data_IF_813280791995
#
_entry.id   IF_813280791995
#
_cell.length_a   1.000
_cell.length_b   1.000
_cell.length_c   1.000
_cell.angle_alpha   90.00
_cell.angle_beta   90.00
_cell.angle_gamma   90.00
#
_symmetry.space_group_name_H-M   'P 1'
#
loop_
_entity.id
_entity.type
_entity.pdbx_description
1 polymer ?
#
# COMPACT_ATOMS: atom_id res chain seq x y z
N UNK A 1 19.37 -2.70 -16.41
CA UNK A 1 18.73 -1.80 -15.52
C UNK A 1 17.49 -2.09 -16.33
N UNK A 2 16.66 -3.40 -16.37
CA UNK A 2 15.72 -3.32 -16.22
C UNK A 2 14.75 -2.45 -14.76
N UNK A 3 14.10 -2.13 -14.97
CA UNK A 3 13.41 -0.76 -13.74
C UNK A 3 12.53 -1.20 -13.13
N UNK A 4 13.18 -1.88 -11.71
CA UNK A 4 11.93 -1.96 -10.98
C UNK A 4 11.56 -0.50 -10.46
N UNK A 5 10.35 -0.25 -10.87
CA UNK A 5 9.99 1.10 -10.20
C UNK A 5 9.72 0.69 -8.84
N UNK A 6 10.55 0.89 -7.83
CA UNK A 6 10.26 0.07 -6.29
C UNK A 6 8.64 1.34 -6.39
N UNK A 7 7.61 1.05 -5.87
CA UNK A 7 6.51 1.94 -4.79
C UNK A 7 6.96 1.94 -3.58
N UNK A 8 8.33 2.48 -3.53
CA UNK A 8 7.96 2.61 -1.63
C UNK A 8 6.51 2.96 -1.03
N UNK A 9 5.78 3.62 -2.38
CA UNK A 9 4.25 4.14 -1.92
C UNK A 9 3.54 3.19 -1.42
N UNK A 10 3.33 1.81 -1.81
CA UNK A 10 2.70 1.35 -1.08
C UNK A 10 2.67 0.98 0.22
N UNK A 11 3.75 0.79 0.57
CA UNK A 11 3.57 0.63 2.20
C UNK A 11 3.61 1.39 2.79
N UNK A 12 3.61 2.91 2.44
CA UNK A 12 3.14 4.18 2.84
C UNK A 12 1.60 4.23 2.73
N UNK A 13 0.97 3.88 1.60
CA UNK A 13 -0.46 3.82 1.41
C UNK A 13 -1.42 3.05 2.40
N UNK A 14 -0.59 1.35 2.50
CA UNK A 14 -1.03 1.05 3.30
C UNK A 14 -0.85 0.98 4.92
N UNK A 15 0.11 1.47 5.49
CA UNK A 15 0.17 2.45 6.17
C UNK A 15 -1.18 3.49 6.58
N UNK A 16 -1.04 4.17 5.74
CA UNK A 16 -1.88 5.56 6.12
C UNK A 16 -3.17 5.19 6.15
N UNK A 17 -3.53 3.70 5.29
CA UNK A 17 -4.98 3.29 4.92
C UNK A 17 -5.18 2.49 6.55
N UNK A 18 -4.39 2.26 6.97
CA UNK A 18 -4.71 1.55 8.11
C UNK A 18 -4.73 2.41 9.18
N UNK A 19 -4.06 3.58 9.23
CA UNK A 19 -3.45 4.67 10.28
C UNK A 19 -5.51 5.31 10.04
N UNK A 20 -5.80 5.60 9.14
CA UNK A 20 -6.85 6.29 8.78
C UNK A 20 -8.09 5.46 8.60
N UNK A 21 -8.10 4.05 8.69
CA UNK A 21 -9.24 2.96 9.28
C UNK A 21 -8.91 3.26 10.89
N UNK A 22 -7.89 3.18 11.60
CA UNK A 22 -8.10 3.13 12.57
C UNK A 22 -9.13 4.65 13.91
N UNK A 23 -8.33 5.65 13.02
CA UNK A 23 -9.44 7.05 12.90
C UNK A 23 -10.74 6.57 12.89
N UNK A 24 -10.46 6.52 11.88
CA UNK A 24 -12.37 6.88 11.95
C UNK A 24 -13.22 5.65 12.46
N UNK A 25 -12.73 4.39 12.78
CA UNK A 25 -13.17 3.41 14.01
C UNK A 25 -13.34 4.31 15.37
N UNK A 26 -12.45 5.00 15.82
CA UNK A 26 -12.31 5.28 16.81
C UNK A 26 -13.86 6.48 16.79
N UNK A 27 -13.21 7.28 16.16
CA UNK A 27 -14.03 8.90 15.56
C UNK A 27 -15.38 8.12 15.78
N UNK A 28 -15.79 6.90 14.97
CA UNK A 28 -17.50 6.49 14.53
C UNK A 28 -17.88 5.59 15.78
N UNK A 29 -17.28 5.47 16.73
CA UNK A 29 -17.66 4.77 17.60
C UNK A 29 -17.88 6.09 19.27
N UNK A 30 -17.14 6.88 18.68
CA UNK A 30 -18.04 8.44 19.73
C UNK A 30 -19.02 9.04 18.76
N UNK A 31 -19.24 9.11 17.92
CA UNK A 31 -20.19 9.69 17.55
C UNK A 31 -21.79 8.77 17.16
N UNK A 32 -20.99 7.28 17.09
CA UNK A 32 -22.45 6.54 17.55
C UNK A 32 -23.16 6.58 18.92
N UNK A 33 -21.71 6.60 20.00
CA UNK A 33 -22.37 7.05 21.04
C UNK A 33 -23.12 8.35 21.61
N UNK A 34 -22.43 8.92 21.00
CA UNK A 34 -23.72 10.42 21.23
C UNK A 34 -24.46 10.68 20.62
N UNK A 35 -24.94 9.49 19.37
CA UNK A 35 -26.35 9.71 18.63
C UNK A 35 -26.88 8.71 19.81
N UNK A 36 -26.49 7.65 20.12
CA UNK A 36 -27.78 6.07 21.26
C UNK A 36 -28.24 7.48 22.01
N UNK A 37 -27.29 8.37 22.95
CA UNK A 37 -27.38 8.61 23.86
C UNK A 37 -28.12 9.59 23.42
N UNK A 38 -28.05 10.29 22.50
CA UNK A 38 -29.26 11.60 22.02
C UNK A 38 -30.20 10.84 21.98
N UNK A 39 -30.82 9.50 21.13
CA UNK A 39 -31.99 8.47 20.77
C UNK A 39 -32.48 8.24 22.35
N UNK A 40 -31.31 7.89 23.13
CA UNK A 40 -32.19 7.15 24.42
C UNK A 40 -33.23 8.65 25.12
N UNK A 41 -32.32 9.79 24.88
CA UNK A 41 -32.80 11.04 25.53
C UNK A 41 -33.84 11.21 25.20
N UNK A 42 -34.47 11.19 23.94
CA UNK A 42 -35.47 11.40 23.32
C UNK A 42 -36.66 10.32 23.58
N UNK A 43 -36.24 9.18 24.23
CA UNK A 43 -37.03 8.29 24.37
C UNK A 43 -37.34 8.34 25.97
N UNK A 44 -36.57 9.25 26.75
CA UNK A 44 -36.51 9.46 28.16
C UNK A 44 -35.99 7.97 28.59
N UNK A 45 -35.19 7.09 28.10
CA UNK A 45 -34.43 6.11 28.37
C UNK A 45 -33.18 6.64 29.20
N UNK A 46 -33.10 7.41 29.76
CA UNK A 46 -31.45 8.35 30.33
C UNK A 46 -32.07 8.61 31.71
N UNK A 47 -31.10 8.12 32.88
CA UNK A 47 -31.23 8.38 34.04
C UNK A 47 -30.34 9.82 33.91
N UNK A 48 -30.48 11.05 34.52
CA UNK A 48 -29.38 12.07 35.03
C UNK A 48 -29.53 12.01 36.38
N UNK A 49 -28.51 11.82 36.91
CA UNK A 49 -27.88 11.87 38.29
C UNK A 49 -27.81 13.73 38.30
N UNK A 50 -28.30 14.64 38.47
CA UNK A 50 -27.94 15.89 38.63
C UNK A 50 -28.01 16.78 39.75
N UNK A 51 -27.31 17.10 39.61
CA UNK A 51 -26.57 18.49 41.32
C UNK A 51 -27.28 19.59 40.58
N UNK A 52 -27.74 20.73 41.58
CA UNK A 52 -28.36 21.48 41.08
C UNK A 52 -26.80 23.05 41.10
N UNK A 53 -26.12 22.75 39.58
CA UNK A 53 -25.15 23.87 39.53
C UNK A 53 -25.42 24.33 37.63
N UNK A 54 -25.02 25.48 37.44
CA UNK A 54 -24.45 25.87 36.01
C UNK A 54 -25.04 24.91 34.78
N UNK A 55 -23.66 23.65 34.66
CA UNK A 55 -23.80 22.69 34.25
C UNK A 55 -24.71 21.88 34.23
N UNK A 56 -25.46 21.52 35.52
CA UNK A 56 -26.99 21.04 34.84
C UNK A 56 -28.21 21.66 34.38
N UNK A 57 -27.47 22.92 34.73
CA UNK A 57 -29.11 24.19 33.93
C UNK A 57 -28.37 24.11 32.19
N UNK A 58 -27.44 24.15 32.20
CA UNK A 58 -26.93 23.91 30.69
C UNK A 58 -27.36 22.82 30.17
N UNK A 59 -27.10 21.31 30.81
CA UNK A 59 -27.49 20.04 30.07
C UNK A 59 -29.00 20.03 30.05
N UNK A 60 -29.51 20.42 30.76
CA UNK A 60 -31.44 20.37 31.14
C UNK A 60 -32.03 21.12 29.57
N UNK A 61 -31.06 22.27 29.53
CA UNK A 61 -31.31 23.52 28.24
C UNK A 61 -31.24 22.66 27.22
N UNK A 62 -30.06 22.29 27.11
CA UNK A 62 -29.69 21.08 26.02
C UNK A 62 -30.81 20.02 25.71
N UNK A 63 -30.98 18.99 26.69
CA UNK A 63 -31.55 18.23 26.06
C UNK A 63 -33.67 18.97 26.30
N UNK A 64 -33.99 19.24 27.03
CA UNK A 64 -35.16 20.10 26.85
C UNK A 64 -35.28 20.81 25.01
N UNK A 65 -34.32 21.84 25.00
CA UNK A 65 -34.27 22.22 23.29
C UNK A 65 -34.61 21.44 22.69
N UNK A 66 -33.09 20.01 22.28
CA UNK A 66 -33.03 19.76 21.02
C UNK A 66 -33.69 17.80 21.79
N UNK A 67 -33.31 17.63 22.30
CA UNK A 67 -33.41 16.01 22.62
C UNK A 67 -34.98 15.13 23.64
N UNK A 68 -35.66 16.40 24.20
CA UNK A 68 -36.71 15.99 24.84
C UNK A 68 -37.96 16.00 23.85
N UNK A 69 -38.28 14.64 23.52
CA UNK A 69 -39.85 14.45 23.07
C UNK A 69 -40.75 14.14 24.07
N UNK A 70 -41.97 14.02 23.91
CA UNK A 70 -43.29 14.10 24.54
C UNK A 70 -43.03 13.73 25.70
N UNK A 71 -42.09 12.97 26.13
CA UNK A 71 -42.26 12.46 27.68
C UNK A 71 -41.63 13.71 28.77
N UNK A 72 -42.22 13.70 29.84
CA UNK A 72 -41.09 14.18 31.43
C UNK A 72 -40.59 13.25 32.22
N UNK A 73 -39.15 12.97 32.23
CA UNK A 73 -39.29 12.04 33.68
C UNK A 73 -39.23 12.51 34.80
N UNK A 74 -39.89 11.60 35.55
CA UNK A 74 -40.33 12.00 37.08
C UNK A 74 -38.85 12.28 37.39
N UNK A 75 -39.30 13.23 38.65
CA UNK A 75 -37.91 14.55 39.39
C UNK A 75 -37.35 15.13 38.35
N UNK A 76 -37.54 15.64 37.38
CA UNK A 76 -36.66 16.45 36.17
C UNK A 76 -37.47 17.79 37.33
N UNK A 77 -36.40 18.92 37.06
CA UNK A 77 -37.11 20.28 37.27
C UNK A 77 -37.82 20.72 36.01
N UNK A 78 -39.28 21.07 36.18
CA UNK A 78 -39.44 22.23 34.93
C UNK A 78 -39.17 23.54 34.78
N UNK A 79 -38.43 23.06 34.04
CA UNK A 79 -37.84 24.43 33.37
C UNK A 79 -38.77 25.29 32.17
N UNK A 80 -39.10 26.79 32.08
CA UNK A 80 -39.86 26.88 31.58
C UNK A 80 -39.72 27.86 30.52
N UNK A 81 -39.86 27.04 29.29
CA UNK A 81 -39.32 27.33 28.02
C UNK A 81 -40.08 27.90 27.12
N UNK A 82 -41.21 29.01 27.68
CA UNK A 82 -41.98 29.58 26.88
C UNK A 82 -41.14 30.88 26.16
N UNK A 83 -40.42 31.17 26.47
CA UNK A 83 -39.42 32.73 26.22
C UNK A 83 -38.70 31.98 24.76
N UNK A 84 -38.53 30.13 24.69
CA UNK A 84 -37.80 29.95 23.39
C UNK A 84 -39.07 29.20 22.58
N UNK A 85 -40.24 29.13 22.98
CA UNK A 85 -41.15 28.10 22.46
C UNK A 85 -41.14 28.89 21.52
N UNK A 86 -41.74 30.29 21.69
CA UNK A 86 -41.89 30.69 19.96
C UNK A 86 -40.76 31.12 19.03
N UNK A 87 -39.67 30.64 19.13
CA UNK A 87 -38.71 30.50 18.43
C UNK A 87 -38.57 29.58 17.33
N UNK A 88 -38.65 30.18 16.05
CA UNK A 88 -38.46 29.08 15.10
C UNK A 88 -36.87 28.25 14.91
N UNK A 89 -36.18 27.09 15.85
CA UNK A 89 -35.56 26.70 16.21
C UNK A 89 -36.02 24.92 15.26
N UNK A 90 -34.93 24.03 15.49
CA UNK A 90 -35.17 23.01 15.08
C UNK A 90 -35.78 22.02 16.02
N UNK A 91 -37.07 21.60 15.91
CA UNK A 91 -37.66 20.63 16.88
C UNK A 91 -36.98 19.70 17.29
N UNK A 92 -37.44 19.13 18.57
CA UNK A 92 -36.59 17.91 19.10
C UNK A 92 -37.12 16.83 18.16
N UNK A 93 -38.37 16.77 17.12
CA UNK A 93 -38.17 15.42 16.56
C UNK A 93 -37.67 15.72 14.99
N UNK A 94 -37.32 16.62 14.86
CA UNK A 94 -36.38 16.90 13.81
C UNK A 94 -34.73 16.60 13.93
N UNK A 95 -34.81 16.81 15.14
CA UNK A 95 -33.14 16.35 15.75
C UNK A 95 -33.40 14.97 16.06
N UNK A 96 -34.49 14.62 16.33
CA UNK A 96 -33.90 13.05 16.44
C UNK A 96 -33.93 12.04 15.79
N UNK A 97 -35.45 12.60 14.04
CA UNK A 97 -34.46 12.16 12.78
C UNK A 97 -32.84 12.44 12.16
N UNK A 98 -32.46 13.45 12.57
CA UNK A 98 -30.95 13.50 12.13
C UNK A 98 -30.31 12.27 12.83
N UNK A 99 -30.52 12.43 14.30
CA UNK A 99 -29.63 11.60 15.35
C UNK A 99 -29.83 9.83 14.63
N UNK A 100 -30.54 9.39 14.46
CA UNK A 100 -31.27 8.50 13.71
C UNK A 100 -29.74 7.78 12.40
N UNK A 101 -30.14 9.48 11.75
CA UNK A 101 -29.58 9.50 9.95
C UNK A 101 -28.02 9.53 10.47
N UNK A 102 -27.69 10.08 11.38
CA UNK A 102 -25.90 10.07 12.11
C UNK A 102 -25.48 9.10 12.52
N UNK A 103 -26.72 8.30 13.10
CA UNK A 103 -26.29 6.78 13.89
C UNK A 103 -26.33 5.72 12.88
N UNK A 104 -26.65 5.81 11.82
CA UNK A 104 -26.62 4.63 10.72
C UNK A 104 -24.82 5.33 9.93
N UNK A 105 -25.58 5.88 9.36
CA UNK A 105 -24.09 6.89 8.48
C UNK A 105 -22.65 6.53 9.84
N UNK A 106 -22.55 6.80 10.74
CA UNK A 106 -21.50 6.29 11.38
C UNK A 106 -21.23 4.91 11.87
N UNK A 107 -22.35 4.38 11.65
CA UNK A 107 -22.19 2.78 11.75
C UNK A 107 -21.59 2.04 10.56
N UNK A 108 -22.44 2.74 9.23
CA UNK A 108 -21.65 1.84 7.77
C UNK A 108 -19.86 2.49 7.90
N UNK A 109 -19.74 3.47 8.56
CA UNK A 109 -18.60 4.05 8.49
C UNK A 109 -17.67 3.00 9.43
N UNK A 110 -18.39 3.01 10.50
CA UNK A 110 -17.88 1.63 11.21
C UNK A 110 -17.50 0.42 10.88
N UNK A 111 -18.30 -0.17 9.92
CA UNK A 111 -18.36 -1.28 8.83
C UNK A 111 -16.91 -1.02 8.26
N UNK A 112 -17.45 -0.06 7.19
CA UNK A 112 -16.34 0.43 6.73
C UNK A 112 -14.96 0.23 6.76
N UNK A 113 -14.65 0.86 7.91
CA UNK A 113 -13.28 1.27 8.67
C UNK A 113 -12.75 -0.19 8.79
N UNK A 114 -13.57 -1.16 10.00
CA UNK A 114 -13.50 -2.26 10.06
C UNK A 114 -13.01 -3.14 8.76
N UNK A 115 -13.62 -3.41 7.82
CA UNK A 115 -13.79 -3.80 6.63
C UNK A 115 -12.17 -3.46 5.88
N UNK A 116 -11.80 -2.23 5.82
CA UNK A 116 -10.67 -1.44 5.51
C UNK A 116 -9.22 -2.13 6.32
N UNK A 117 -9.51 -2.09 7.38
CA UNK A 117 -8.36 -2.81 8.24
C UNK A 117 -8.54 -3.71 8.01
N UNK A 118 -9.33 -4.63 7.66
CA UNK A 118 -8.98 -6.13 7.97
C UNK A 118 -8.70 -7.26 6.42
N UNK A 119 -8.84 -5.95 5.59
CA UNK A 119 -9.12 -6.31 4.20
C UNK A 119 -7.70 -5.91 3.39
N UNK A 120 -6.57 -5.02 4.04
CA UNK A 120 -5.02 -4.69 3.79
C UNK A 120 -4.38 -5.90 3.81
N UNK A 121 -4.39 -6.89 3.51
CA UNK A 121 -3.28 -7.81 2.86
C UNK A 121 -2.51 -7.34 2.16
N UNK A 122 -1.06 -7.97 2.73
CA UNK A 122 -0.07 -7.28 1.27
C UNK A 122 0.15 -8.41 -0.28
N UNK A 123 -1.17 -9.48 0.04
CA UNK A 123 -1.38 -10.22 -0.96
C UNK A 123 -2.29 -9.65 -2.25
N UNK A 124 -3.70 -8.61 -2.03
CA UNK A 124 -4.54 -8.26 -2.29
C UNK A 124 -4.65 -6.78 -2.51
N UNK A 125 -3.99 -6.56 -3.82
CA UNK A 125 -3.83 -5.05 -4.15
C UNK A 125 -5.15 -4.50 -4.70
N UNK A 126 -6.17 -5.11 -5.77
CA UNK A 126 -6.97 -5.21 -6.17
C UNK A 126 -8.29 -4.81 -5.13
N UNK A 127 -8.31 -5.57 -4.36
CA UNK A 127 -9.25 -5.65 -3.26
C UNK A 127 -9.26 -4.22 -2.42
N UNK A 128 -7.78 -4.03 -2.10
CA UNK A 128 -7.76 -2.85 -1.78
C UNK A 128 -8.22 -1.67 -1.77
N UNK A 129 -7.95 -1.01 -2.90
CA UNK A 129 -8.41 -0.03 -4.18
C UNK A 129 -10.61 0.00 -3.59
N UNK A 130 -11.22 -1.13 -3.67
CA UNK A 130 -12.23 -0.93 -3.33
C UNK A 130 -12.90 -0.59 -1.93
N UNK A 131 -11.88 -1.36 -1.14
CA UNK A 131 -12.37 -0.62 0.47
C UNK A 131 -11.89 0.69 0.85
N UNK A 132 -11.05 0.97 -0.37
CA UNK A 132 -10.38 2.46 0.08
C UNK A 132 -11.74 3.82 -0.75
N UNK A 133 -11.91 2.92 -1.46
CA UNK A 133 -12.61 3.72 -2.00
C UNK A 133 -14.28 4.04 -1.31
N UNK A 134 -14.58 2.71 -0.82
CA UNK A 134 -16.04 2.78 -0.23
C UNK A 134 -15.93 3.49 1.16
N UNK A 135 -14.74 3.55 1.85
CA UNK A 135 -14.75 4.14 2.81
C UNK A 135 -14.29 5.94 3.06
N UNK A 136 -13.91 6.23 2.19
CA UNK A 136 -13.09 7.75 1.36
C UNK A 136 -14.75 8.33 0.68
N UNK A 137 -15.71 7.72 0.41
CA UNK A 137 -17.10 8.10 -0.13
C UNK A 137 -18.06 7.86 1.02
N UNK A 138 -18.09 7.36 1.99
CA UNK A 138 -18.56 7.16 3.19
C UNK A 138 -18.61 8.50 4.43
N UNK A 139 -17.14 8.68 4.34
CA UNK A 139 -16.31 9.78 4.72
C UNK A 139 -17.07 10.92 4.35
N UNK A 140 -16.99 11.23 3.13
CA UNK A 140 -17.24 12.13 2.35
C UNK A 140 -18.91 12.24 2.54
N UNK A 141 -19.95 11.70 2.23
CA UNK A 141 -21.00 11.67 3.07
C UNK A 141 -21.75 12.65 4.48
N UNK A 142 -20.41 11.73 5.17
CA UNK A 142 -20.59 12.59 6.66
C UNK A 142 -20.27 14.17 6.46
N UNK A 143 -19.19 14.08 6.09
CA UNK A 143 -18.41 15.48 5.66
C UNK A 143 -19.60 16.26 5.84
N UNK A 144 -20.56 15.73 4.48
CA UNK A 144 -21.65 16.85 4.23
C UNK A 144 -22.21 16.86 5.20
N UNK A 145 -22.86 15.80 5.70
CA UNK A 145 -23.32 16.21 7.10
C UNK A 145 -23.32 16.99 7.74
N UNK A 146 -22.47 16.84 8.42
CA UNK A 146 -21.87 17.76 9.37
C UNK A 146 -21.46 19.74 9.33
N UNK A 147 -21.43 19.64 8.06
CA UNK A 147 -21.69 20.54 7.47
C UNK A 147 -22.69 21.43 7.60
N UNK A 148 -23.89 20.50 6.96
CA UNK A 148 -25.22 20.47 6.86
C UNK A 148 -25.87 21.18 8.30
N UNK A 149 -25.28 20.21 9.63
CA UNK A 149 -25.49 20.33 11.02
C UNK A 149 -25.31 21.62 11.94
N UNK A 150 -23.90 21.83 11.12
CA UNK A 150 -23.32 22.80 11.96
C UNK A 150 -24.03 24.46 11.07
N UNK A 151 -24.89 24.29 9.81
CA UNK A 151 -25.28 25.26 9.21
C UNK A 151 -26.97 25.51 10.08
N UNK A 152 -27.53 24.13 10.39
CA UNK A 152 -28.61 24.44 11.64
C UNK A 152 -28.40 24.92 12.65
N UNK A 153 -27.42 24.22 13.56
CA UNK A 153 -26.88 24.55 14.74
C UNK A 153 -26.90 26.44 14.76
N UNK A 154 -26.07 26.82 14.08
CA UNK A 154 -25.15 28.33 14.30
C UNK A 154 -26.89 29.01 13.36
N UNK A 155 -27.64 28.78 12.82
CA UNK A 155 -29.18 29.37 12.89
C UNK A 155 -30.03 29.58 13.67
N UNK A 156 -30.02 28.27 14.81
CA UNK A 156 -30.27 28.77 15.92
C UNK A 156 -29.48 29.15 17.01
N UNK A 157 -28.70 29.67 17.31
CA UNK A 157 -27.64 30.40 17.62
C UNK A 157 -28.20 31.62 17.19
N UNK A 158 -27.89 31.83 15.98
CA UNK A 158 -28.12 33.25 15.35
C UNK A 158 -29.76 34.05 15.40
N UNK A 159 -30.68 32.92 15.76
CA UNK A 159 -32.19 33.32 15.96
C UNK A 159 -31.70 33.30 17.47
N UNK A 160 -31.91 32.65 18.12
CA UNK A 160 -31.85 33.13 20.36
C UNK A 160 -30.77 34.43 20.44
N UNK A 161 -29.78 34.85 19.44
CA UNK A 161 -28.92 35.90 19.74
C UNK A 161 -29.02 36.94 19.29
N UNK A 162 -30.40 37.13 18.27
CA UNK A 162 -31.10 38.56 17.52
C UNK A 162 -31.86 38.81 18.80
N UNK A 163 -32.55 37.90 19.46
CA UNK A 163 -33.60 38.05 20.18
C UNK A 163 -32.98 38.12 21.93
N UNK A 164 -31.94 37.74 22.16
CA UNK A 164 -31.48 38.58 23.20
C UNK A 164 -30.55 39.68 23.33
N UNK A 165 -30.95 40.63 22.14
CA UNK A 165 -30.53 42.40 22.35
C UNK A 165 -32.11 42.77 22.77
N UNK A 166 -33.24 42.35 22.57
CA UNK A 166 -34.14 43.27 22.95
C UNK A 166 -34.27 43.03 24.35
N UNK A 167 -33.98 42.64 25.00
CA UNK A 167 -33.87 42.45 26.78
C UNK A 167 -32.68 43.41 27.40
N UNK A 168 -33.31 44.20 28.33
CA UNK A 168 -32.69 45.59 29.36
C UNK A 168 -32.00 44.64 30.49
N UNK A 169 -30.44 45.37 30.39
CA UNK A 169 -29.50 44.64 31.29
C UNK A 169 -29.72 45.05 33.11
N UNK A 170 -31.05 45.22 33.47
CA UNK A 170 -30.94 45.90 34.56
C UNK A 170 -32.27 44.50 34.77
N UNK A 171 -30.77 43.56 36.03
CA UNK A 171 -31.05 42.95 36.69
C UNK A 171 -32.23 41.15 36.14
N UNK A 172 -30.85 40.37 35.74
CA UNK A 172 -31.73 39.58 35.16
C UNK A 172 -32.29 38.65 35.67
N UNK A 173 -33.92 38.64 35.42
CA UNK A 173 -35.11 37.45 36.23
C UNK A 173 -34.46 36.17 35.90
N UNK A 174 -35.01 34.86 36.19
CA UNK A 174 -34.68 33.53 36.38
C UNK A 174 -34.83 33.07 34.82
N UNK A 175 -35.99 33.40 33.90
CA UNK A 175 -36.09 33.39 32.54
C UNK A 175 -35.21 33.46 31.94
N UNK A 176 -34.09 34.75 31.95
CA UNK A 176 -32.77 35.26 30.91
C UNK A 176 -31.80 34.38 30.81
N UNK A 177 -31.73 33.79 32.26
CA UNK A 177 -30.51 32.48 32.49
C UNK A 177 -30.53 31.36 30.91
N UNK A 178 -32.24 31.34 31.15
CA UNK A 178 -32.76 29.95 30.21
C UNK A 178 -32.60 30.96 28.92
N UNK A 179 -32.59 32.03 28.11
CA UNK A 179 -31.64 32.95 27.13
C UNK A 179 -30.07 32.32 26.71
N UNK A 180 -29.62 32.81 27.99
CA UNK A 180 -28.02 32.89 27.62
C UNK A 180 -27.93 30.98 28.12
N UNK A 181 -28.46 30.34 28.75
CA UNK A 181 -27.88 28.59 28.63
C UNK A 181 -28.52 28.77 27.34
N UNK A 182 -29.68 28.66 26.43
CA UNK A 182 -29.98 28.03 25.00
C UNK A 182 -29.23 28.37 23.97
N UNK A 183 -28.45 29.87 24.04
CA UNK A 183 -27.27 30.74 23.16
C UNK A 183 -26.11 29.52 23.46
N UNK A 184 -25.69 29.48 24.75
CA UNK A 184 -24.38 28.91 25.07
C UNK A 184 -24.66 27.19 24.10
N UNK A 185 -26.12 26.56 24.58
CA UNK A 185 -26.08 25.79 24.20
C UNK A 185 -26.25 25.26 22.46
N UNK A 186 -26.86 26.22 21.76
CA UNK A 186 -26.61 26.12 20.46
C UNK A 186 -25.29 26.34 19.99
N UNK A 187 -24.66 27.59 20.63
CA UNK A 187 -23.37 27.65 20.29
C UNK A 187 -22.24 26.36 20.23
N UNK A 188 -22.61 25.23 21.83
CA UNK A 188 -22.01 24.46 21.88
C UNK A 188 -22.28 22.96 20.92
N UNK A 189 -23.44 22.48 20.07
CA UNK A 189 -23.88 21.95 18.97
C UNK A 189 -23.32 22.16 17.41
N UNK A 190 -23.27 23.68 17.34
CA UNK A 190 -22.81 24.51 16.02
C UNK A 190 -21.38 24.03 16.27
N UNK A 191 -20.46 24.21 17.31
CA UNK A 191 -19.16 23.42 18.25
C UNK A 191 -18.70 22.18 17.54
N UNK A 192 -19.46 21.55 18.14
CA UNK A 192 -19.46 20.05 18.12
C UNK A 192 -19.89 19.52 16.79
N UNK A 193 -20.68 20.09 15.78
CA UNK A 193 -20.85 19.82 14.62
C UNK A 193 -19.53 20.47 13.46
N UNK A 194 -19.25 21.90 13.71
CA UNK A 194 -17.74 22.35 13.05
C UNK A 194 -16.80 21.46 13.15
N UNK A 195 -16.19 21.02 14.54
CA UNK A 195 -15.10 19.73 14.78
C UNK A 195 -15.12 19.04 14.17
N UNK A 196 -16.75 18.23 13.72
CA UNK A 196 -17.01 17.27 12.81
C UNK A 196 -16.27 17.04 11.69
N UNK A 197 -16.90 18.56 11.13
CA UNK A 197 -16.76 18.96 10.12
C UNK A 197 -14.95 19.44 9.69
N UNK A 198 -14.51 20.17 10.31
CA UNK A 198 -12.72 20.51 10.22
C UNK A 198 -12.29 19.32 10.63
N UNK A 199 -12.57 17.59 11.48
CA UNK A 199 -11.57 16.71 11.27
C UNK A 199 -11.91 15.89 10.28
N UNK A 200 -12.93 16.66 9.11
CA UNK A 200 -12.96 16.00 7.85
C UNK A 200 -11.97 16.54 7.02
N UNK A 201 -12.01 18.38 7.21
CA UNK A 201 -10.82 18.79 6.25
C UNK A 201 -9.51 18.37 6.48
N UNK A 202 -9.05 18.15 7.49
CA UNK A 202 -7.62 17.23 7.93
C UNK A 202 -7.46 15.41 7.45
N UNK A 203 -8.37 15.10 7.13
CA UNK A 203 -8.65 13.88 6.59
C UNK A 203 -8.73 14.36 5.06
N UNK A 204 -8.77 15.15 4.46
CA UNK A 204 -9.48 15.27 3.08
C UNK A 204 -8.06 15.50 2.34
N UNK A 205 -6.97 16.05 2.91
CA UNK A 205 -5.65 15.85 2.23
C UNK A 205 -5.41 14.35 2.37
N UNK A 206 -5.72 14.05 3.47
CA UNK A 206 -5.23 12.10 3.68
C UNK A 206 -6.00 11.35 2.22
N UNK A 207 -7.46 12.23 2.02
CA UNK A 207 -7.91 11.72 1.26
C UNK A 207 -7.86 12.03 0.07
N UNK A 208 -7.14 12.89 -0.69
CA UNK A 208 -6.59 13.36 -1.91
C UNK A 208 -5.41 12.44 -2.27
N UNK A 209 -4.47 12.59 -1.33
CA UNK A 209 -3.41 11.75 -1.20
C UNK A 209 -3.54 10.20 -1.35
N UNK A 210 -4.11 9.64 -0.67
CA UNK A 210 -4.70 7.70 -0.75
C UNK A 210 -5.63 8.26 -2.33
N UNK A 211 -6.19 8.82 -2.22
CA UNK A 211 -6.97 8.66 -4.10
C UNK A 211 -5.66 8.73 -4.83
N UNK A 212 -4.53 9.66 -4.98
CA UNK A 212 -3.99 9.71 -5.90
C UNK A 212 -3.00 8.82 -5.77
N UNK A 213 -2.99 8.65 -4.98
CA UNK A 213 -1.72 7.29 -4.48
C UNK A 213 -2.47 5.66 -5.22
N UNK A 214 -3.78 6.01 -5.04
CA UNK A 214 -4.51 4.67 -5.69
C UNK A 214 -4.79 4.54 -7.51
N UNK A 215 -4.93 6.26 -7.76
CA UNK A 215 -4.88 5.77 -9.09
C UNK A 215 -3.42 5.68 -9.96
N UNK A 216 -2.77 6.24 -9.18
CA UNK A 216 -0.91 5.90 -10.07
C UNK A 216 -0.97 4.53 -9.73
N UNK A 217 -1.11 3.68 -8.74
CA UNK A 217 -1.06 2.63 -8.82
C UNK A 217 -1.91 2.01 -10.15
N UNK A 218 -3.51 1.96 -10.05
CA UNK A 218 -4.02 1.56 -11.07
C UNK A 218 -3.84 1.78 -12.66
N UNK A 219 -3.19 2.64 -12.50
CA UNK A 219 -2.74 3.34 -13.82
C UNK A 219 -1.50 2.46 -14.08
N UNK A 220 -0.36 2.21 -13.37
CA UNK A 220 0.42 1.00 -13.26
C UNK A 220 -0.21 0.06 -13.79
N UNK A 221 -0.62 -0.82 -13.15
CA UNK A 221 -1.21 -1.91 -12.91
C UNK A 221 -1.98 -2.13 -14.76
N UNK A 222 -2.03 -1.09 -15.49
CA UNK A 222 -3.27 -0.61 -16.04
C UNK A 222 -2.11 -0.76 -17.53
N UNK A 223 -1.40 -0.27 -17.35
CA UNK A 223 -0.29 0.43 -18.59
C UNK A 223 0.58 -0.90 -18.60
N UNK A 224 1.50 -1.54 -17.33
CA UNK A 224 1.86 -2.78 -17.39
C UNK A 224 1.27 -3.97 -18.15
N UNK A 225 -0.26 -4.00 -18.06
CA UNK A 225 -1.40 -4.95 -18.39
C UNK A 225 -1.08 -4.67 -20.33
N UNK A 226 -0.80 -3.59 -20.92
CA UNK A 226 -1.14 -2.89 -21.98
C UNK A 226 0.01 -2.99 -23.05
N UNK A 227 1.27 -3.02 -21.60
CA UNK A 227 2.80 -3.07 -22.52
C UNK A 227 3.35 -4.63 -22.76
N UNK A 228 1.97 -5.39 -22.71
CA UNK A 228 2.00 -7.43 -22.51
C UNK A 228 1.59 -7.40 -23.92
N UNK A 229 0.82 -6.58 -24.45
CA UNK A 229 -0.14 -6.46 -25.71
C UNK A 229 0.70 -5.56 -26.73
N UNK A 230 1.89 -6.56 -27.13
CA UNK A 230 2.69 -5.74 -28.15
C UNK A 230 2.06 -7.24 -29.69
N UNK A 231 2.08 -6.45 -30.79
CA UNK A 231 1.62 -7.25 -31.89
C UNK A 231 2.62 -8.40 -32.74
N UNK A 232 2.46 -9.39 -32.20
CA UNK A 232 3.13 -10.47 -32.86
C UNK A 232 2.83 -11.58 -33.13
N UNK A 233 2.27 -11.14 -34.50
CA UNK A 233 2.64 -12.37 -36.26
C UNK A 233 1.84 -13.19 -35.84
N UNK A 234 0.38 -13.50 -35.84
CA UNK A 234 -0.28 -14.52 -36.09
C UNK A 234 0.13 -15.14 -37.59
N UNK A 235 0.21 -16.39 -37.37
CA UNK A 235 0.46 -16.44 -38.96
C UNK A 235 -0.28 -17.63 -39.21
N UNK A 236 -1.14 -17.24 -40.60
CA UNK A 236 -2.57 -17.65 -40.99
C UNK A 236 -2.90 -19.50 -41.05
N UNK A 237 -3.47 -19.86 -39.91
CA UNK A 237 -4.42 -21.32 -40.32
C UNK A 237 -5.38 -21.09 -39.60
N UNK A 238 -6.47 -21.22 -40.73
CA UNK A 238 -7.65 -21.67 -40.56
C UNK A 238 -8.69 -21.32 -39.70
N UNK A 239 -9.44 -20.07 -40.31
CA UNK A 239 -10.91 -20.11 -40.93
C UNK A 239 -11.39 -20.75 -41.92
N UNK A 240 -11.87 -22.03 -41.81
CA UNK A 240 -12.79 -22.53 -42.40
C UNK A 240 -13.97 -21.62 -42.86
N UNK A 241 -13.70 -21.43 -44.60
CA UNK A 241 -15.08 -20.43 -45.57
C UNK A 241 -15.81 -21.73 -45.27
N UNK A 242 -17.67 -21.03 -44.56
CA UNK A 242 -18.46 -21.58 -44.97
C UNK A 242 -19.11 -19.99 -45.60
N UNK A 243 -19.43 -19.79 -46.92
CA UNK A 243 -19.98 -19.48 -47.99
C UNK A 243 -21.04 -18.15 -47.60
N UNK A 244 -20.50 -17.10 -48.16
CA UNK A 244 -21.69 -15.99 -49.38
C UNK A 244 -21.76 -14.72 -49.08
N UNK A 245 -20.95 -14.14 -50.23
CA UNK A 245 -21.02 -12.67 -50.85
C UNK A 245 -20.90 -11.86 -50.43
N UNK A 246 -20.57 -10.61 -50.42
CA UNK A 246 -20.56 -9.30 -50.98
C UNK A 246 -19.10 -8.59 -51.62
N UNK A 247 -18.49 -9.11 -52.45
CA UNK A 247 -17.88 -7.93 -53.32
C UNK A 247 -17.56 -6.43 -53.03
N UNK A 248 -16.14 -6.24 -53.64
CA UNK A 248 -15.32 -4.96 -54.29
C UNK A 248 -15.42 -3.85 -53.39
N UNK A 249 -13.89 -3.15 -53.51
CA UNK A 249 -13.66 -1.68 -53.37
C UNK A 249 -12.14 -2.04 -53.25
N UNK A 250 -11.89 -0.87 -54.18
CA UNK A 250 -10.57 -1.05 -55.11
C UNK A 250 -9.60 -0.07 -53.97
N UNK A 251 -8.29 -0.58 -53.72
CA UNK A 251 -6.75 -0.42 -52.98
C UNK A 251 -6.78 1.24 -52.98
N UNK A 252 -6.69 1.19 -52.20
CA UNK A 252 -5.85 2.99 -51.77
C UNK A 252 -4.34 2.29 -51.13
N UNK A 253 -3.19 2.53 -52.08
CA UNK A 253 -1.74 2.80 -51.42
C UNK A 253 -1.87 4.00 -50.62
N UNK A 254 -1.08 3.66 -49.53
CA UNK A 254 -0.94 5.14 -48.43
C UNK A 254 0.20 4.81 -47.62
N UNK A 255 1.40 5.60 -47.44
CA UNK A 255 2.74 5.30 -46.78
C UNK A 255 2.28 5.50 -45.39
N UNK A 256 3.72 4.88 -44.46
CA UNK A 256 3.12 4.82 -42.86
C UNK A 256 3.35 6.31 -42.18
N UNK A 257 2.42 6.67 -41.51
CA UNK A 257 2.32 7.98 -40.82
C UNK A 257 3.55 7.83 -39.79
N UNK A 258 4.48 8.87 -39.53
CA UNK A 258 5.49 9.01 -38.62
C UNK A 258 5.38 8.86 -36.91
N UNK A 259 4.94 8.49 -36.31
CA UNK A 259 4.16 8.59 -35.06
C UNK A 259 4.67 9.81 -34.44
N UNK A 260 5.39 10.95 -34.11
CA UNK A 260 5.63 12.13 -33.53
C UNK A 260 4.65 12.93 -33.29
N UNK A 261 3.22 12.91 -33.60
CA UNK A 261 2.30 14.25 -33.61
C UNK A 261 1.26 13.23 -32.78
N UNK A 262 1.74 13.29 -31.64
CA UNK A 262 0.62 13.21 -30.59
C UNK A 262 0.73 14.38 -29.11
N UNK A 263 1.09 15.63 -29.60
CA UNK A 263 0.93 16.78 -28.25
C UNK A 263 -0.57 16.92 -28.22
N UNK A 264 -1.23 17.11 -26.97
CA UNK A 264 -2.37 17.69 -26.88
C UNK A 264 -2.38 19.15 -26.97
N UNK A 265 -2.72 19.74 -27.88
CA UNK A 265 -2.86 21.60 -28.06
C UNK A 265 -3.72 22.21 -27.21
N UNK A 266 -3.33 22.30 -25.96
CA UNK A 266 -4.42 23.21 -24.98
C UNK A 266 -3.62 24.66 -25.20
N UNK A 267 -3.99 24.90 -26.39
CA UNK A 267 -3.61 26.39 -26.71
C UNK A 267 -5.42 27.54 -27.27
N UNK A 268 -6.33 26.77 -27.15
CA UNK A 268 -7.55 27.53 -27.26
C UNK A 268 -8.66 27.84 -26.33
N UNK A 269 -8.17 28.37 -24.79
CA UNK A 269 -9.28 28.61 -23.69
C UNK A 269 -9.21 30.64 -23.48
N UNK A 270 -9.96 31.45 -23.67
CA UNK A 270 -10.73 32.57 -23.66
C UNK A 270 -9.84 33.32 -23.03
N UNK A 271 -9.43 32.97 -21.52
CA UNK A 271 -9.12 33.35 -20.40
C UNK A 271 -7.72 33.89 -20.06
N UNK A 272 -7.08 33.03 -20.46
CA UNK A 272 -5.01 32.60 -20.21
C UNK A 272 -4.54 34.21 -20.23
N UNK A 273 -4.94 35.30 -20.53
CA UNK A 273 -3.96 36.54 -20.90
C UNK A 273 -3.99 37.34 -19.44
N UNK A 274 -4.68 36.96 -18.30
CA UNK A 274 -4.29 38.11 -17.53
C UNK A 274 -3.60 37.79 -16.44
N UNK A 275 -2.48 36.72 -16.11
CA UNK A 275 -1.68 36.54 -15.35
C UNK A 275 0.13 36.43 -15.58
N UNK A 276 0.01 36.96 -16.36
CA UNK A 276 1.82 37.16 -16.84
C UNK A 276 1.85 38.68 -16.85
N UNK A 277 2.19 39.52 -16.10
CA UNK A 277 3.22 40.66 -16.10
C UNK A 277 4.43 40.16 -15.42
N UNK A 278 5.46 40.50 -15.97
CA UNK A 278 7.22 40.11 -15.63
C UNK A 278 7.34 40.21 -14.02
N UNK A 279 8.06 39.52 -13.67
CA UNK A 279 8.81 39.73 -12.17
C UNK A 279 10.59 38.97 -12.57
N UNK A 280 11.61 39.96 -12.65
CA UNK A 280 12.99 39.31 -13.14
C UNK A 280 13.68 38.12 -12.09
N UNK A 281 14.02 37.08 -12.66
CA UNK A 281 15.23 36.14 -12.29
C UNK A 281 15.81 36.42 -11.08
N UNK A 282 15.72 36.25 -9.98
CA UNK A 282 16.22 36.12 -9.28
C UNK A 282 17.44 35.21 -8.88
N UNK A 283 18.72 35.30 -8.67
CA UNK A 283 19.68 34.20 -8.68
C UNK A 283 19.82 33.59 -7.24
N UNK A 284 20.63 32.13 -7.45
CA UNK A 284 20.82 31.29 -6.70
C UNK A 284 21.76 31.57 -5.46
N UNK A 285 21.52 31.63 -4.26
CA UNK A 285 22.75 31.64 -3.24
C UNK A 285 22.99 30.27 -3.01
N UNK A 286 24.98 30.28 -2.58
CA UNK A 286 25.14 28.86 -2.02
C UNK A 286 24.98 28.19 -1.58
N UNK A 287 25.24 26.96 -1.01
CA UNK A 287 25.48 26.35 0.61
C UNK A 287 25.87 26.51 1.46
N UNK A 288 25.60 26.32 2.77
CA UNK A 288 25.77 26.71 4.32
C UNK A 288 25.55 25.38 4.71
N UNK A 289 26.95 24.61 5.21
CA UNK A 289 26.80 23.62 6.17
C UNK A 289 26.55 24.10 8.18
N UNK A 290 26.07 23.60 8.90
CA UNK A 290 26.58 23.76 9.97
C UNK A 290 27.22 22.76 10.71
N UNK A 291 28.41 23.21 11.16
CA UNK A 291 28.99 22.52 12.49
C UNK A 291 27.86 22.44 13.57
N UNK A 292 27.85 21.05 14.12
CA UNK A 292 27.77 20.93 15.72
C UNK A 292 28.63 20.79 16.76
N UNK A 293 28.70 21.63 17.55
CA UNK A 293 29.80 21.89 18.60
C UNK A 293 29.42 20.78 19.46
N UNK A 294 30.58 19.96 19.85
CA UNK A 294 30.62 18.57 21.32
C UNK A 294 30.50 19.54 22.72
N UNK A 295 29.46 19.22 23.65
CA UNK A 295 29.56 19.49 24.40
C UNK A 295 29.55 18.29 25.44
N UNK A 296 30.67 18.13 26.40
CA UNK A 296 31.52 16.82 27.49
C UNK A 296 30.63 17.19 28.83
N UNK A 297 30.55 16.10 29.32
CA UNK A 297 30.75 16.01 30.39
C UNK A 297 30.93 14.63 30.74
N UNK A 298 32.19 15.13 32.21
CA UNK A 298 33.44 14.20 32.92
C UNK A 298 32.39 13.68 33.99
N UNK A 299 32.40 12.72 34.39
CA UNK A 299 32.41 11.86 36.08
C UNK A 299 32.83 10.54 35.53
N UNK A 300 34.26 10.00 35.58
CA UNK A 300 35.07 9.75 36.96
C UNK A 300 34.65 8.39 37.63
N UNK A 301 35.18 7.42 37.70
CA UNK A 301 36.74 6.80 38.40
C UNK A 301 36.74 5.42 38.14
N UNK A 302 38.21 4.66 37.78
CA UNK A 302 38.65 3.98 38.74
C UNK A 302 38.40 2.55 38.87
N UNK A 303 39.75 1.41 38.59
CA UNK A 303 39.87 0.35 39.29
C UNK A 303 39.74 -0.94 37.82
N UNK A 304 40.96 -1.84 37.73
CA UNK A 304 42.29 -1.93 38.08
C UNK A 304 43.12 -2.91 37.03
N UNK A 305 43.96 -2.09 36.26
CA UNK A 305 45.10 -3.92 35.64
C UNK A 305 45.51 -4.56 36.30
N UNK A 306 45.92 -5.52 36.30
CA UNK A 306 46.89 -6.84 37.05
C UNK A 306 46.67 -7.49 37.94
N UNK A 307 46.01 -8.63 37.56
CA UNK A 307 46.60 -10.22 38.16
C UNK A 307 47.00 -11.32 37.63
N UNK A 308 48.04 -11.20 36.33
CA UNK A 308 48.86 -12.40 36.25
C UNK A 308 48.85 -13.22 36.99
N UNK A 309 49.16 -14.48 36.77
CA UNK A 309 49.54 -16.16 37.41
C UNK A 309 49.18 -16.60 38.43
N UNK A 310 48.36 -17.47 37.69
CA UNK A 310 48.34 -19.11 38.50
C UNK A 310 47.61 -20.27 37.97
N UNK A 311 47.68 -20.92 37.15
CA UNK A 311 48.35 -22.01 37.99
C UNK A 311 49.03 -23.05 36.42
N UNK A 312 49.95 -23.63 36.59
CA UNK A 312 50.70 -24.70 35.66
C UNK A 312 50.18 -26.27 35.88
N UNK A 313 50.27 -27.04 34.70
CA UNK A 313 50.80 -27.98 34.81
C UNK A 313 49.23 -28.88 35.35
N UNK A 314 49.55 -30.06 34.49
CA UNK A 314 49.68 -31.49 34.68
C UNK A 314 49.47 -32.42 33.27
N UNK A 315 50.31 -33.09 32.53
CA UNK A 315 50.36 -34.53 31.75
C UNK A 315 49.33 -34.64 30.69
N UNK A 316 49.79 -34.94 29.63
CA UNK A 316 51.06 -36.03 29.42
C UNK A 316 50.58 -37.10 27.96
N UNK A 317 51.18 -37.28 27.45
CA UNK A 317 51.28 -38.04 26.06
C UNK A 317 51.58 -37.33 24.50
N UNK A 318 52.81 -37.53 24.30
CA UNK A 318 53.26 -37.52 22.89
C UNK A 318 53.49 -38.18 21.62
N UNK A 319 53.31 -37.67 20.55
CA UNK A 319 54.24 -38.74 19.45
C UNK A 319 54.25 -37.28 18.14
N UNK A 320 55.48 -36.89 18.48
CA UNK A 320 56.62 -37.04 17.39
C UNK A 320 56.66 -37.41 16.28
N UNK A 321 57.10 -36.07 15.70
CA UNK A 321 57.74 -36.16 14.11
C UNK A 321 57.11 -36.71 12.66
N UNK A 322 57.52 -35.78 11.78
CA UNK A 322 58.40 -35.22 10.80
C UNK A 322 57.71 -34.54 10.09
N UNK A 323 58.32 -32.99 9.43
CA UNK A 323 58.08 -32.55 8.11
C UNK A 323 59.08 -33.16 7.40
N UNK A 324 58.35 -33.31 5.76
CA UNK A 324 59.37 -32.88 5.01
C UNK A 324 58.36 -32.46 3.58
N UNK A 325 58.97 -31.82 3.03
CA UNK A 325 58.25 -31.43 1.28
C UNK A 325 59.12 -32.43 0.57
N UNK A 326 57.62 -32.40 -0.36
CA UNK A 326 58.34 -32.37 -2.05
C UNK A 326 57.33 -32.54 -3.18
N UNK A 327 58.20 -32.12 -3.80
CA UNK A 327 57.94 -31.56 -5.76
C UNK A 327 57.11 -32.92 -6.66
N UNK A 328 55.92 -32.69 -7.10
CA UNK A 328 55.78 -32.58 -8.61
C UNK A 328 55.95 -33.56 -9.07
N UNK A 329 55.22 -33.96 -10.27
CA UNK A 329 55.09 -35.20 -11.62
C UNK A 329 54.36 -36.07 -11.17
N UNK A 330 53.59 -37.13 -11.98
CA UNK A 330 53.57 -37.14 -13.66
C UNK A 330 52.37 -37.27 -13.97
N UNK A 331 52.20 -36.92 -14.94
CA UNK A 331 51.07 -37.25 -16.53
C UNK A 331 50.72 -39.10 -16.39
N UNK A 332 49.25 -39.81 -16.09
CA UNK A 332 49.34 -41.14 -16.83
C UNK A 332 48.20 -40.86 -18.34
N UNK A 333 48.39 -41.14 -19.06
CA UNK A 333 47.03 -41.71 -19.83
C UNK A 333 47.01 -42.52 -19.74
N UNK A 334 45.83 -42.87 -19.94
CA UNK A 334 45.04 -44.56 -20.27
C UNK A 334 43.67 -44.45 -21.37
N UNK A 335 43.83 -45.22 -22.18
CA UNK A 335 43.50 -45.42 -23.19
C UNK A 335 42.17 -47.01 -23.19
N UNK A 336 40.62 -46.14 -23.43
CA UNK A 336 40.08 -47.18 -24.18
C UNK A 336 39.20 -48.64 -23.53
N UNK A 337 37.94 -48.27 -22.97
CA UNK A 337 36.79 -49.02 -24.01
C UNK A 337 35.20 -48.19 -23.74
N UNK A 338 34.45 -48.65 -24.88
CA UNK A 338 33.18 -47.26 -24.56
C UNK A 338 31.91 -48.36 -23.83
N UNK A 339 31.86 -48.59 -22.64
CA UNK A 339 31.13 -48.41 -21.74
C UNK A 339 29.47 -47.72 -22.34
N UNK A 340 28.75 -48.04 -22.65
CA UNK A 340 27.04 -48.12 -23.29
C UNK A 340 26.86 -47.62 -22.08
N UNK A 341 26.52 -46.59 -21.12
CA UNK A 341 26.59 -46.01 -20.01
C UNK A 341 25.73 -44.55 -20.36
N UNK A 342 24.28 -44.25 -20.44
CA UNK A 342 24.20 -42.77 -20.49
C UNK A 342 24.85 -41.98 -18.94
N UNK A 343 25.68 -41.76 -19.36
CA UNK A 343 26.59 -40.51 -18.64
C UNK A 343 26.01 -39.46 -18.77
N UNK A 344 25.03 -39.10 -18.00
CA UNK A 344 24.56 -37.90 -17.86
C UNK A 344 26.07 -37.01 -17.38
N UNK A 345 26.21 -37.03 -18.71
CA UNK A 345 27.39 -35.76 -18.11
C UNK A 345 27.06 -34.55 -17.38
N UNK A 346 27.29 -34.53 -16.06
CA UNK A 346 27.40 -33.35 -15.01
C UNK A 346 26.93 -31.92 -15.33
N UNK A 347 27.70 -31.94 -17.09
CA UNK A 347 27.85 -30.40 -17.42
C UNK A 347 26.29 -29.29 -17.78
N UNK A 348 26.76 -28.34 -17.51
CA UNK A 348 25.82 -27.12 -17.67
C UNK A 348 25.59 -26.96 -19.08
N UNK A 349 24.01 -26.99 -19.40
CA UNK A 349 23.46 -26.64 -20.47
C UNK A 349 22.92 -25.20 -20.46
N UNK A 350 22.63 -24.63 -21.12
CA UNK A 350 22.34 -23.21 -21.27
C UNK A 350 21.03 -23.25 -21.97
N UNK A 351 20.04 -21.91 -21.94
CA UNK A 351 19.25 -21.70 -22.78
C UNK A 351 19.95 -20.10 -23.58
N UNK A 352 18.77 -19.74 -24.65
CA UNK A 352 19.29 -18.88 -25.21
C UNK A 352 18.81 -17.35 -24.42
N UNK A 353 17.58 -17.77 -23.37
CA UNK A 353 17.22 -17.31 -22.74
C UNK A 353 17.94 -17.13 -21.15
N UNK A 354 19.69 -17.51 -21.12
CA UNK A 354 20.57 -17.14 -19.85
C UNK A 354 20.07 -17.88 -18.78
N UNK A 355 19.14 -18.63 -18.90
CA UNK A 355 18.60 -20.30 -17.77
C UNK A 355 19.88 -21.08 -17.98
N UNK A 356 20.29 -21.95 -16.62
CA UNK A 356 21.19 -23.01 -16.99
C UNK A 356 20.48 -24.38 -16.34
N UNK A 357 20.73 -25.62 -16.66
CA UNK A 357 20.34 -26.95 -16.13
C UNK A 357 21.43 -27.76 -16.16
N UNK A 358 21.92 -28.36 -14.95
CA UNK A 358 22.77 -29.33 -14.55
C UNK A 358 22.42 -30.38 -14.06
N UNK A 359 21.89 -31.37 -14.47
CA UNK A 359 22.00 -32.60 -14.53
C UNK A 359 22.63 -34.09 -14.04
N UNK A 360 21.69 -34.23 -12.95
CA UNK A 360 22.45 -35.63 -12.37
C UNK A 360 21.22 -36.84 -12.32
N UNK A 361 21.43 -37.81 -12.74
CA UNK A 361 20.65 -38.73 -12.97
C UNK A 361 18.94 -38.24 -14.01
N UNK A 362 18.28 -38.22 -13.22
CA UNK A 362 16.86 -37.90 -13.63
C UNK A 362 16.45 -36.35 -13.15
N UNK A 363 17.63 -35.56 -12.07
CA UNK A 363 16.77 -34.32 -11.40
C UNK A 363 18.11 -33.31 -12.12
N UNK A 364 17.50 -32.17 -12.91
CA UNK A 364 17.92 -31.29 -13.26
C UNK A 364 17.73 -30.30 -12.16
N UNK A 365 18.86 -29.31 -11.90
CA UNK A 365 18.94 -27.94 -11.10
C UNK A 365 19.25 -27.13 -11.83
N UNK A 366 18.61 -25.55 -11.96
CA UNK A 366 18.19 -24.78 -12.31
C UNK A 366 18.58 -23.60 -11.81
N UNK A 367 19.11 -22.79 -12.94
CA UNK A 367 19.20 -21.70 -12.26
C UNK A 367 19.87 -20.19 -13.51
N UNK A 368 20.22 -19.37 -12.96
CA UNK A 368 20.33 -18.07 -14.24
C UNK A 368 21.68 -17.58 -14.21
N UNK A 369 22.44 -18.21 -15.51
CA UNK A 369 23.75 -17.67 -15.45
C UNK A 369 24.21 -16.27 -15.14
N UNK A 370 26.11 -16.24 -15.59
CA UNK A 370 26.51 -15.04 -14.38
C UNK A 370 26.34 -13.44 -15.47
N UNK A 371 25.76 -13.51 -16.52
CA UNK A 371 25.97 -13.15 -17.59
C UNK A 371 24.04 -12.05 -17.20
N UNK A 372 23.68 -13.23 -17.37
CA UNK A 372 22.03 -12.90 -16.78
C UNK A 372 21.97 -11.82 -15.43
N UNK A 373 22.73 -12.63 -14.58
CA UNK A 373 22.71 -11.79 -12.98
C UNK A 373 22.74 -10.90 -12.83
N UNK A 374 24.10 -10.11 -14.14
CA UNK A 374 24.69 -8.93 -14.18
C UNK A 374 24.23 -8.30 -15.04
N UNK A 375 23.33 -8.56 -15.75
CA UNK A 375 22.31 -7.63 -16.66
C UNK A 375 21.47 -7.32 -15.81
N UNK A 376 20.82 -7.85 -15.15
CA UNK A 376 19.89 -7.71 -14.23
C UNK A 376 20.33 -6.65 -13.12
N UNK A 377 21.39 -7.12 -12.12
CA UNK A 377 21.86 -6.12 -11.12
C UNK A 377 21.50 -6.88 -9.71
N UNK A 378 21.53 -5.81 -8.69
CA UNK A 378 21.31 -6.73 -7.30
C UNK A 378 20.06 -7.21 -7.54
N UNK A 379 20.27 -8.83 -7.02
CA UNK A 379 18.34 -8.86 -6.88
C UNK A 379 17.86 -8.81 -5.97
N UNK A 380 17.07 -8.31 -6.02
CA UNK A 380 16.06 -8.01 -4.57
C UNK A 380 14.61 -9.45 -4.38
N UNK A 381 14.45 -9.69 -5.30
CA UNK A 381 13.33 -11.01 -5.13
C UNK A 381 13.58 -11.82 -5.75
N UNK A 382 12.77 -12.87 -5.53
CA UNK A 382 12.87 -14.59 -6.27
C UNK A 382 11.48 -15.18 -6.11
N UNK A 383 10.71 -15.19 -6.75
CA UNK A 383 9.79 -16.28 -6.97
C UNK A 383 9.91 -17.43 -8.03
N UNK A 384 9.84 -18.41 -7.43
CA UNK A 384 10.25 -19.92 -7.36
C UNK A 384 8.85 -20.86 -7.85
N UNK A 385 9.25 -21.91 -8.81
CA UNK A 385 7.95 -22.48 -8.96
C UNK A 385 7.82 -23.58 -7.09
N UNK A 386 6.57 -23.81 -7.16
CA UNK A 386 5.68 -24.44 -6.25
C UNK A 386 6.62 -25.95 -6.43
N UNK A 387 6.82 -26.96 -5.38
CA UNK A 387 7.13 -28.22 -5.56
C UNK A 387 5.90 -29.09 -5.59
N UNK A 388 6.25 -29.95 -6.88
CA UNK A 388 4.99 -30.25 -7.44
C UNK A 388 4.27 -30.03 -8.86
N UNK A 389 4.53 -28.96 -9.09
CA UNK A 389 4.14 -28.00 -10.93
C UNK A 389 4.81 -29.00 -11.79
N UNK A 390 4.17 -28.99 -12.68
CA UNK A 390 4.68 -29.65 -13.80
C UNK A 390 4.66 -28.66 -15.05
N UNK A 391 5.83 -28.58 -15.75
CA UNK A 391 6.19 -27.24 -16.96
C UNK A 391 6.53 -27.86 -18.33
N UNK A 392 6.24 -27.88 -19.25
CA UNK A 392 6.73 -28.09 -20.54
C UNK A 392 8.01 -27.32 -20.66
N UNK A 393 9.13 -27.58 -21.68
CA UNK A 393 10.36 -26.47 -21.88
C UNK A 393 9.60 -25.54 -22.80
N UNK A 394 10.52 -24.26 -22.37
CA UNK A 394 10.05 -23.00 -22.37
C UNK A 394 8.76 -22.09 -21.86
N UNK A 395 7.77 -23.18 -20.99
CA UNK A 395 7.17 -22.73 -20.16
C UNK A 395 8.01 -21.52 -19.40
N UNK A 396 6.96 -20.25 -19.08
CA UNK A 396 7.25 -19.58 -17.89
C UNK A 396 7.17 -20.39 -16.40
N UNK A 397 8.04 -20.47 -15.23
CA UNK A 397 7.89 -21.09 -14.53
C UNK A 397 8.39 -19.84 -13.18
N UNK A 398 8.79 -19.01 -13.06
CA UNK A 398 8.96 -18.36 -11.79
C UNK A 398 9.64 -16.59 -12.57
N UNK A 399 9.69 -15.76 -11.73
CA UNK A 399 10.65 -14.64 -11.81
C UNK A 399 11.63 -13.87 -11.26
N UNK A 400 12.62 -13.44 -11.54
CA UNK A 400 13.73 -12.78 -10.53
C UNK A 400 13.10 -11.23 -10.48
N UNK A 401 13.62 -10.48 -9.79
CA UNK A 401 13.10 -9.22 -9.88
C UNK A 401 14.62 -8.46 -8.87
N UNK A 402 15.10 -7.62 -9.93
CA UNK A 402 16.31 -6.48 -9.17
C UNK A 402 16.24 -5.07 -9.46
N UNK A 403 17.14 -4.66 -8.40
CA UNK A 403 16.89 -2.88 -8.23
C UNK A 403 16.84 -2.17 -9.73
N UNK A 404 17.03 -2.99 -10.38
CA UNK A 404 17.53 -3.24 -12.18
C UNK A 404 16.66 -3.96 -12.72
N UNK A 405 15.22 -4.11 -12.47
CA UNK A 405 14.03 -4.57 -13.08
C UNK A 405 13.95 -6.37 -12.69
N UNK A 406 12.70 -6.96 -13.60
CA UNK A 406 12.04 -8.26 -13.71
C UNK A 406 11.90 -8.74 -14.71
N UNK A 407 12.75 -10.26 -14.65
CA UNK A 407 12.96 -11.20 -15.68
C UNK A 407 12.54 -12.30 -15.47
N UNK A 408 11.59 -12.95 -16.19
CA UNK A 408 10.69 -14.16 -16.14
C UNK A 408 11.79 -15.46 -16.10
N UNK A 409 11.44 -16.44 -15.82
CA UNK A 409 12.18 -17.86 -15.74
C UNK A 409 11.58 -18.70 -16.51
N UNK A 410 12.11 -19.35 -17.48
CA UNK A 410 11.77 -20.16 -18.02
C UNK A 410 12.51 -21.54 -18.28
N UNK A 411 11.46 -22.96 -17.50
CA UNK A 411 11.96 -23.64 -17.67
C UNK A 411 12.84 -24.55 -18.89
N UNK A 412 14.11 -24.82 -18.67
CA UNK A 412 15.19 -25.19 -19.79
C UNK A 412 14.84 -26.69 -20.61
N UNK A 413 13.69 -27.32 -19.93
CA UNK A 413 13.41 -28.76 -19.97
C UNK A 413 12.27 -29.10 -18.98
N UNK A 414 11.67 -29.86 -19.99
CA UNK A 414 9.88 -30.40 -19.23
C UNK A 414 9.64 -31.19 -18.55
N UNK A 415 9.05 -31.49 -17.50
CA UNK A 415 9.62 -32.20 -16.06
C UNK A 415 8.36 -31.33 -14.78
N UNK A 416 8.05 -31.99 -13.81
CA UNK A 416 7.98 -32.27 -12.52
C UNK A 416 8.87 -31.23 -11.47
N UNK A 417 8.47 -30.16 -10.98
CA UNK A 417 9.53 -29.47 -9.75
C UNK A 417 9.73 -30.51 -8.61
N UNK A 418 10.35 -30.86 -8.08
CA UNK A 418 11.01 -31.54 -6.80
C UNK A 418 11.57 -30.71 -5.71
N UNK A 419 12.10 -30.02 -6.01
CA UNK A 419 12.17 -29.14 -4.90
C UNK A 419 12.43 -27.33 -5.05
N UNK A 420 12.42 -26.56 -4.35
CA UNK A 420 12.47 -24.94 -4.75
C UNK A 420 13.81 -25.06 -3.18
N UNK A 421 14.66 -23.24 -4.33
CA UNK A 421 15.22 -23.36 -2.80
C UNK A 421 14.88 -22.04 -1.90
N UNK A 422 14.92 -22.18 -0.74
CA UNK A 422 14.08 -21.31 -0.13
C UNK A 422 14.80 -20.27 0.77
N UNK A 423 16.46 -20.77 0.50
CA UNK A 423 17.57 -19.70 1.40
C UNK A 423 17.55 -18.72 -0.22
N UNK A 424 16.80 -18.46 -1.99
CA UNK A 424 17.09 -17.64 -2.23
C UNK A 424 15.62 -16.76 -2.53
N UNK A 425 14.69 -17.34 -2.24
CA UNK A 425 13.20 -16.50 -1.47
C UNK A 425 13.41 -15.78 -0.43
N UNK A 426 14.61 -15.95 0.64
CA UNK A 426 14.60 -15.06 1.77
C UNK A 426 15.95 -14.56 1.83
N UNK A 427 17.20 -14.74 0.82
CA UNK A 427 17.43 -13.80 0.29
C UNK A 427 18.24 -14.16 -0.97
N UNK A 428 17.54 -13.41 -1.90
CA UNK A 428 17.63 -12.99 -3.65
C UNK A 428 19.29 -12.46 -3.64
N UNK A 429 19.99 -12.55 -2.76
CA UNK A 429 21.31 -11.66 -3.46
C UNK A 429 22.53 -12.87 -3.27
N UNK A 430 21.80 -13.69 -3.36
CA UNK A 430 22.55 -15.42 -3.52
C UNK A 430 22.69 -15.64 -4.76
N UNK A 431 22.08 -14.94 -5.63
CA UNK A 431 21.72 -15.20 -6.99
C UNK A 431 22.64 -14.36 -7.65
N UNK A 432 23.00 -12.89 -7.30
CA UNK A 432 24.39 -12.33 -7.76
C UNK A 432 25.82 -12.47 -7.12
N UNK A 433 25.81 -13.09 -5.71
CA UNK A 433 27.08 -13.73 -5.19
C UNK A 433 27.42 -15.33 -5.61
N UNK A 434 26.60 -16.30 -6.02
CA UNK A 434 26.66 -17.19 -6.00
C UNK A 434 25.69 -17.82 -7.06
N UNK A 435 25.19 -17.59 -8.21
CA UNK A 435 24.47 -18.11 -9.38
C UNK A 435 24.72 -20.04 -9.53
N UNK A 436 25.48 -19.86 -9.68
CA UNK A 436 26.03 -21.51 -9.82
C UNK A 436 26.34 -22.52 -9.03
N UNK A 437 26.32 -21.99 -7.79
CA UNK A 437 26.43 -22.96 -6.48
C UNK A 437 24.90 -22.56 -5.39
N UNK A 438 25.19 -21.77 -4.61
CA UNK A 438 24.14 -21.41 -3.80
C UNK A 438 22.89 -20.60 -4.23
N UNK A 439 23.03 -19.93 -5.57
CA UNK A 439 21.74 -19.29 -5.98
C UNK A 439 21.06 -20.26 -6.99
N UNK A 440 20.40 -21.21 -6.95
CA UNK A 440 20.22 -22.58 -7.96
C UNK A 440 18.83 -22.09 -7.52
N UNK A 441 17.51 -21.86 -8.68
CA UNK A 441 16.77 -21.74 -8.27
C UNK A 441 15.18 -22.82 -7.63
N UNK A 442 15.60 -23.83 -8.81
CA UNK A 442 14.80 -25.07 -8.76
C UNK A 442 15.44 -26.48 -8.63
N UNK A 443 14.68 -27.52 -8.86
CA UNK A 443 15.22 -28.66 -9.32
C UNK A 443 13.80 -29.35 -9.89
N UNK A 444 13.86 -30.24 -10.99
CA UNK A 444 13.14 -30.41 -11.74
C UNK A 444 13.07 -32.11 -12.16
N UNK A 445 12.43 -32.60 -12.12
CA UNK A 445 12.48 -34.01 -12.29
C UNK A 445 12.25 -34.23 -13.82
N UNK A 446 13.36 -34.62 -14.84
CA UNK A 446 12.98 -34.14 -16.47
C UNK A 446 11.80 -35.65 -17.02
N UNK A 447 10.74 -34.98 -17.30
CA UNK A 447 9.91 -35.98 -18.11
C UNK A 447 10.23 -36.19 -19.87
N UNK A 448 11.59 -35.16 -20.22
CA UNK A 448 12.13 -35.76 -21.91
C UNK A 448 13.88 -35.37 -21.85
N UNK A 449 14.78 -36.20 -21.69
CA UNK A 449 15.88 -36.08 -21.73
C UNK A 449 16.18 -35.78 -22.83
N UNK A 450 15.55 -35.89 -24.17
CA UNK A 450 16.12 -35.62 -25.09
C UNK A 450 16.17 -34.34 -25.28
N UNK A 451 15.22 -33.30 -24.67
CA UNK A 451 15.56 -31.81 -25.34
C UNK A 451 16.71 -30.99 -24.31
N UNK A 452 17.38 -31.55 -23.46
CA UNK A 452 19.14 -31.40 -23.43
C UNK A 452 19.93 -31.44 -24.24
N UNK A 453 19.69 -31.97 -26.01
CA UNK A 453 20.52 -31.76 -26.62
C UNK A 453 20.13 -30.58 -27.73
N UNK A 454 18.75 -29.76 -27.09
CA UNK A 454 18.88 -28.70 -27.97
C UNK A 454 19.14 -27.36 -26.99
N UNK A 455 19.67 -27.36 -26.22
CA UNK A 455 20.79 -26.73 -25.40
C UNK A 455 21.93 -26.33 -25.58
N UNK A 456 22.11 -24.97 -25.53
CA UNK A 456 23.43 -25.23 -25.69
C UNK A 456 24.28 -25.42 -24.54
N UNK A 457 25.75 -26.02 -24.84
CA UNK A 457 27.25 -26.36 -24.17
C UNK A 457 28.04 -24.83 -23.95
N UNK A 458 28.84 -25.07 -22.81
CA UNK A 458 29.33 -23.93 -21.83
C UNK A 458 30.26 -22.92 -23.27
N UNK A 459 30.39 -23.67 -24.31
CA UNK A 459 31.55 -23.12 -25.56
C UNK A 459 30.46 -22.30 -25.98
N UNK A 460 29.55 -23.01 -26.38
CA UNK A 460 27.99 -22.49 -27.51
C UNK A 460 27.25 -21.37 -27.04
N UNK A 461 27.46 -21.18 -25.61
CA UNK A 461 26.79 -20.38 -25.10
C UNK A 461 27.63 -18.97 -24.50
N UNK A 462 29.00 -19.13 -24.76
CA UNK A 462 29.85 -17.75 -24.86
C UNK A 462 30.20 -17.69 -26.00
N UNK A 463 30.21 -18.17 -27.39
CA UNK A 463 30.03 -17.78 -28.60
C UNK A 463 28.99 -16.60 -28.58
N UNK A 464 27.68 -17.68 -28.31
CA UNK A 464 26.21 -16.70 -28.60
C UNK A 464 26.38 -15.14 -27.30
N UNK A 465 26.96 -15.25 -26.57
CA UNK A 465 27.04 -14.00 -25.67
C UNK A 465 27.71 -12.72 -26.65
N UNK A 466 28.82 -13.65 -26.67
CA UNK A 466 29.93 -12.76 -28.02
C UNK A 466 29.32 -12.25 -29.43
N UNK A 467 28.30 -13.02 -29.82
CA UNK A 467 27.54 -12.45 -31.29
C UNK A 467 26.48 -11.52 -31.05
N UNK A 468 25.64 -11.67 -29.28
CA UNK A 468 24.87 -10.52 -29.17
C UNK A 468 24.85 -8.95 -28.88
N UNK A 469 26.43 -9.19 -28.40
CA UNK A 469 27.20 -7.90 -27.72
C UNK A 469 27.79 -7.13 -28.74
N UNK A 470 27.47 -7.01 -30.34
CA UNK A 470 27.30 -6.17 -31.70
C UNK A 470 25.54 -6.11 -31.84
#
# INVERSE_FOLDING_TARGET
MEITVPFPSYKYLRFLAILAGILGLAQSLAWLTMSILAILGYYCNINFNVSANFGTVLILTIYQMYFRGDCTPSGWPTVDFTIIGDLDLMTPQTVNIWMWVVAALHLLWLFSSVTMITNIKKTNIKYINVFLYLWIFITLVISIIDLALFILFINDYNTIFSHSFDFSLNFAPASQLILITAQNTSGMMASIALRGYILWLINILLVIYLFTQTFKISDYNRLSGIQQVQPHGETNKAFKNDNDELQNHPIFNNQPINAYEMQPTMQHLPWYNYLTTDIPRAQRPKSYVPQQTMTRSKSASNLDESFQKRMTTANGGGVVLRRDQVQNRSSRNYTQTPSNQNSFDSQRKFTKKHEWVMVEGQIGTVGISNYAQEALGDVVYAQLPDVGSSFRQSDECGALESVKAASEIYSPVSGDVTEKNSAVEDTPSLINTSCYENGWLFKIKLAKPSELDELLNETQYEEFLKADAH
#
